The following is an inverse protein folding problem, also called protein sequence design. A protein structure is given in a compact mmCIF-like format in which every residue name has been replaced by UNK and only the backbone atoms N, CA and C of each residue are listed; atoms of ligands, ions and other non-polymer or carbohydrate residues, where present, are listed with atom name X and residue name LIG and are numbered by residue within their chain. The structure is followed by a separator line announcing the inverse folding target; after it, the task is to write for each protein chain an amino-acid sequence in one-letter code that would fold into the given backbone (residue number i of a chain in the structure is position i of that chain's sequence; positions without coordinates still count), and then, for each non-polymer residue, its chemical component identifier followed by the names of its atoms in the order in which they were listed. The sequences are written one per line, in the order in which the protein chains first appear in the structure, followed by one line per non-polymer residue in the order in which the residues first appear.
data_IF_681266518870
#
_entry.id   IF_681266518870
#
_cell.length_a   1.000
_cell.length_b   1.000
_cell.length_c   1.000
_cell.angle_alpha   90.00
_cell.angle_beta   90.00
_cell.angle_gamma   90.00
#
_symmetry.space_group_name_H-M   'P 1'
#
loop_
_entity.id
_entity.type
_entity.pdbx_description
1 polymer ?
#
# COMPACT_ATOMS: atom_id res chain seq x y z
N UNK A 1 43.19 -25.24 7.24
CA UNK A 1 42.93 -24.21 7.86
C UNK A 1 41.77 -24.82 9.32
N UNK A 2 42.16 -24.65 10.31
CA UNK A 2 41.26 -25.17 11.52
C UNK A 2 40.37 -24.25 11.95
N UNK A 3 38.82 -24.44 11.31
CA UNK A 3 37.72 -23.63 11.91
C UNK A 3 37.58 -23.23 13.29
N UNK A 4 37.83 -24.63 14.11
CA UNK A 4 37.61 -24.81 15.32
C UNK A 4 37.99 -23.60 16.18
N UNK A 5 39.30 -23.23 15.67
CA UNK A 5 39.89 -21.79 16.48
C UNK A 5 39.21 -20.79 16.61
N UNK A 6 38.55 -20.40 15.38
CA UNK A 6 37.90 -19.34 15.32
C UNK A 6 36.93 -19.07 16.17
N UNK A 7 35.72 -20.21 15.97
CA UNK A 7 34.71 -20.54 16.68
C UNK A 7 34.47 -20.59 18.73
N UNK A 8 35.72 -20.74 19.22
CA UNK A 8 35.77 -20.02 20.19
C UNK A 8 36.38 -18.78 20.98
N UNK A 9 36.75 -18.01 19.75
CA UNK A 9 37.18 -16.49 19.65
C UNK A 9 35.88 -15.72 19.42
N UNK A 10 34.84 -16.31 19.62
CA UNK A 10 34.04 -15.31 19.43
C UNK A 10 32.56 -15.59 20.89
N UNK A 11 32.37 -16.68 21.42
CA UNK A 11 32.11 -17.15 21.96
C UNK A 11 32.18 -16.61 23.61
N UNK A 12 33.61 -16.13 23.78
CA UNK A 12 33.72 -15.02 25.10
C UNK A 12 33.71 -13.90 24.91
N UNK A 13 32.96 -13.13 24.20
CA UNK A 13 33.08 -11.85 23.97
C UNK A 13 31.31 -11.20 24.20
N UNK A 14 30.33 -12.35 24.48
CA UNK A 14 28.96 -12.07 24.73
C UNK A 14 28.90 -12.69 26.29
N UNK A 15 29.64 -12.73 26.90
CA UNK A 15 29.13 -13.23 28.13
C UNK A 15 29.82 -11.82 29.93
N UNK A 16 29.16 -10.96 29.85
CA UNK A 16 29.32 -10.36 30.94
C UNK A 16 28.38 -8.85 30.78
N UNK A 17 27.45 -9.16 31.90
CA UNK A 17 26.67 -8.40 32.45
C UNK A 17 24.85 -7.70 32.06
N UNK A 18 24.01 -8.26 32.40
CA UNK A 18 22.91 -7.81 32.74
C UNK A 18 22.75 -7.57 34.22
N UNK A 19 22.65 -6.21 34.25
CA UNK A 19 21.44 -5.30 35.32
C UNK A 19 21.59 -3.59 35.05
N UNK A 20 19.84 -3.37 35.33
CA UNK A 20 19.45 -1.87 35.31
C UNK A 20 19.89 -1.95 36.58
N UNK A 21 19.81 -0.90 37.63
CA UNK A 21 19.40 0.42 37.36
C UNK A 21 19.90 1.31 38.21
N UNK A 22 19.41 2.82 39.16
CA UNK A 22 19.68 3.85 38.39
C UNK A 22 20.35 5.19 39.18
N UNK A 23 20.80 6.60 38.58
CA UNK A 23 20.25 7.61 39.36
C UNK A 23 21.03 8.50 38.63
N UNK A 24 20.61 10.07 39.15
CA UNK A 24 21.14 11.18 38.87
C UNK A 24 22.66 11.47 38.86
N UNK A 25 23.50 12.70 38.66
CA UNK A 25 23.25 14.06 38.57
C UNK A 25 24.29 14.47 37.57
N UNK A 26 23.89 15.71 37.51
CA UNK A 26 24.93 17.10 36.65
C UNK A 26 26.43 16.62 36.49
N UNK A 27 26.75 17.53 35.31
CA UNK A 27 27.61 18.51 35.76
C UNK A 27 27.81 19.00 34.11
N UNK A 28 28.59 20.08 33.77
CA UNK A 28 28.87 21.06 32.81
C UNK A 28 30.49 20.69 32.35
N UNK A 29 30.86 20.85 31.36
CA UNK A 29 32.46 21.13 31.22
C UNK A 29 32.35 20.81 29.46
N UNK A 30 32.30 21.85 28.32
CA UNK A 30 33.63 22.65 28.32
C UNK A 30 35.08 22.36 27.54
N UNK A 31 34.67 23.01 26.07
CA UNK A 31 35.92 23.01 25.15
C UNK A 31 37.34 21.90 25.18
N UNK A 32 37.89 21.65 23.69
CA UNK A 32 38.62 22.05 23.08
C UNK A 32 38.86 22.40 21.84
N UNK A 33 38.82 22.77 20.30
CA UNK A 33 39.78 23.39 19.93
C UNK A 33 40.67 22.32 19.13
N UNK A 34 40.97 22.07 17.63
CA UNK A 34 41.70 23.50 16.77
C UNK A 34 41.96 22.60 15.05
N UNK A 35 41.69 23.65 14.14
CA UNK A 35 42.44 24.06 13.27
C UNK A 35 41.68 24.40 12.10
N UNK A 36 42.21 25.79 11.91
CA UNK A 36 42.90 26.82 11.26
C UNK A 36 43.41 26.27 9.88
N UNK A 37 43.57 27.06 9.04
CA UNK A 37 43.68 28.58 8.79
C UNK A 37 44.10 28.86 7.25
N UNK A 38 43.65 29.68 6.48
CA UNK A 38 43.92 30.89 5.90
C UNK A 38 43.06 31.32 4.35
N UNK A 39 42.55 32.26 3.91
CA UNK A 39 42.85 33.46 4.32
C UNK A 39 44.09 33.76 2.55
N UNK A 40 43.44 34.71 1.72
CA UNK A 40 44.39 35.72 1.46
C UNK A 40 43.04 36.81 1.17
N UNK A 41 43.49 38.15 1.68
CA UNK A 41 42.83 39.47 1.28
C UNK A 41 43.02 39.73 0.03
N UNK A 42 41.87 40.75 -0.69
CA UNK A 42 42.06 42.30 -0.86
C UNK A 42 41.01 43.09 -1.11
N UNK A 43 41.50 44.53 -0.62
CA UNK A 43 41.02 45.58 -0.28
C UNK A 43 40.48 46.25 -1.39
N UNK A 44 39.41 46.78 -1.40
CA UNK A 44 39.84 48.94 -1.57
C UNK A 44 38.20 49.34 -1.86
N UNK A 45 38.15 50.60 -1.20
CA UNK A 45 37.42 51.58 -1.52
C UNK A 45 35.92 51.89 -1.04
N UNK A 46 35.72 53.02 -0.28
CA UNK A 46 34.62 53.66 0.61
C UNK A 46 34.07 54.57 -0.41
N UNK A 47 32.13 54.38 -0.70
CA UNK A 47 31.78 55.94 -0.25
C UNK A 47 29.95 55.71 -0.88
N UNK A 48 29.37 56.35 0.24
CA UNK A 48 27.73 56.46 0.45
C UNK A 48 26.78 55.26 0.73
N UNK A 49 26.36 55.60 1.88
CA UNK A 49 25.36 55.59 2.41
C UNK A 49 23.71 55.21 2.18
N UNK A 50 24.26 54.12 1.02
CA UNK A 50 23.39 53.26 0.46
C UNK A 50 23.21 51.86 1.04
N UNK A 51 24.34 51.78 1.99
CA UNK A 51 24.47 49.56 2.23
C UNK A 51 23.33 49.20 3.41
N UNK A 52 22.40 49.97 3.71
CA UNK A 52 21.36 49.69 4.59
C UNK A 52 20.01 48.46 4.10
N UNK A 53 20.08 49.47 2.96
CA UNK A 53 18.87 49.22 2.03
C UNK A 53 19.18 47.75 0.82
N UNK A 54 20.72 47.76 0.60
CA UNK A 54 21.39 46.80 0.16
C UNK A 54 21.71 45.85 0.74
N UNK A 55 21.83 45.27 1.92
CA UNK A 55 22.07 44.81 2.54
C UNK A 55 20.84 43.41 3.44
N UNK A 56 19.61 44.57 3.19
CA UNK A 56 18.30 44.21 3.31
C UNK A 56 17.55 43.29 2.17
N UNK A 57 18.11 43.72 1.08
CA UNK A 57 17.76 43.50 -0.35
C UNK A 57 18.46 41.85 -0.57
N UNK A 58 19.92 41.89 -0.39
CA UNK A 58 20.72 40.80 0.25
C UNK A 58 20.31 39.71 0.93
N UNK A 59 19.81 39.87 1.95
CA UNK A 59 19.04 38.90 3.27
C UNK A 59 17.84 38.66 2.37
N UNK A 60 16.79 39.55 1.89
CA UNK A 60 15.56 39.03 1.43
C UNK A 60 15.83 38.21 0.47
N UNK A 61 16.88 38.09 -0.70
CA UNK A 61 16.81 37.41 -1.77
C UNK A 61 17.41 36.19 -1.53
N UNK A 62 18.02 35.92 -0.57
CA UNK A 62 18.72 35.08 0.12
C UNK A 62 17.92 34.19 0.74
N UNK A 63 16.92 34.81 1.81
CA UNK A 63 15.62 34.46 1.55
C UNK A 63 14.51 33.32 0.80
N UNK A 64 15.42 34.03 -0.10
CA UNK A 64 13.80 33.65 -1.49
C UNK A 64 14.44 32.91 -1.91
N UNK A 65 16.27 32.71 -1.93
CA UNK A 65 16.71 31.52 -2.37
C UNK A 65 16.28 30.05 -1.58
N UNK A 66 16.65 30.26 -0.29
CA UNK A 66 16.28 29.46 0.68
C UNK A 66 14.94 28.61 0.23
N UNK A 67 13.84 29.35 0.57
CA UNK A 67 12.82 29.10 0.58
C UNK A 67 12.15 28.64 -1.14
N UNK A 68 12.60 28.83 -2.04
CA UNK A 68 12.97 28.25 -3.27
C UNK A 68 13.94 26.39 -3.13
N UNK A 69 14.60 26.31 -2.55
CA UNK A 69 15.07 25.51 -2.23
C UNK A 69 14.17 24.07 -1.30
N UNK A 70 13.66 24.95 -0.54
CA UNK A 70 12.99 24.08 0.51
C UNK A 70 12.32 23.08 -0.23
N UNK A 71 11.34 23.28 -1.36
CA UNK A 71 10.65 21.90 -2.04
C UNK A 71 11.31 21.20 -2.37
N UNK A 72 12.54 21.28 -3.07
CA UNK A 72 13.65 20.01 -3.30
C UNK A 72 14.12 18.86 -2.06
N UNK A 73 14.31 20.57 -1.00
CA UNK A 73 15.03 19.30 0.47
C UNK A 73 13.87 18.61 0.93
N UNK A 74 12.79 18.98 0.82
CA UNK A 74 11.67 18.04 1.20
C UNK A 74 11.70 16.43 0.32
N UNK A 75 11.79 17.03 -0.95
CA UNK A 75 11.81 15.51 -1.94
C UNK A 75 12.81 14.73 -2.01
N UNK A 76 14.17 15.71 -1.69
CA UNK A 76 15.16 14.96 -1.32
C UNK A 76 15.33 13.93 -0.13
N UNK A 77 14.95 14.52 0.75
CA UNK A 77 14.53 14.09 2.33
C UNK A 77 13.37 12.64 2.08
N UNK A 78 12.19 12.96 1.20
CA UNK A 78 11.50 12.12 1.12
C UNK A 78 12.21 10.71 0.30
N UNK A 79 12.84 10.87 -0.71
CA UNK A 79 13.14 9.78 -1.38
C UNK A 79 14.41 9.06 -0.66
N UNK A 80 15.19 9.67 0.38
CA UNK A 80 16.15 8.62 1.18
C UNK A 80 15.56 8.01 2.21
N UNK A 81 14.19 8.67 2.94
CA UNK A 81 13.30 8.23 3.59
C UNK A 81 12.98 7.06 3.23
N UNK A 82 12.21 6.61 1.81
CA UNK A 82 11.83 5.91 1.03
C UNK A 82 12.65 4.37 0.36
N UNK A 83 14.41 5.30 -0.06
CA UNK A 83 15.48 4.24 -0.04
C UNK A 83 15.61 3.60 1.43
N UNK A 84 15.70 3.98 2.46
CA UNK A 84 16.04 3.53 3.85
C UNK A 84 14.94 2.74 3.87
N UNK A 85 13.35 2.86 3.82
CA UNK A 85 12.45 2.04 4.05
C UNK A 85 12.42 0.65 3.31
N UNK A 86 13.08 0.76 2.01
CA UNK A 86 13.17 -0.10 0.66
C UNK A 86 14.38 -0.87 1.42
N UNK A 87 16.00 -0.61 1.61
CA UNK A 87 16.77 -1.25 2.05
C UNK A 87 16.54 -2.39 3.57
N UNK A 88 15.48 -1.44 3.88
CA UNK A 88 14.99 -2.36 5.69
C UNK A 88 13.90 -3.81 5.35
N UNK A 89 13.32 -3.31 3.87
CA UNK A 89 12.56 -4.66 3.38
C UNK A 89 13.45 -5.31 2.87
N UNK A 90 14.41 -4.87 1.68
CA UNK A 90 14.95 -5.91 0.98
C UNK A 90 16.22 -6.80 2.19
N UNK A 91 16.34 -6.29 3.26
CA UNK A 91 17.45 -6.89 4.19
C UNK A 91 16.47 -8.08 4.63
N UNK A 92 15.27 -7.54 5.27
CA UNK A 92 14.00 -8.68 5.95
C UNK A 92 13.46 -10.09 4.74
N UNK A 93 13.40 -9.34 3.47
CA UNK A 93 13.11 -10.27 2.12
C UNK A 93 14.73 -11.54 2.47
N UNK A 94 15.95 -10.87 2.44
CA UNK A 94 16.81 -12.01 2.23
C UNK A 94 17.01 -12.57 3.77
N UNK A 95 16.47 -12.49 4.29
CA UNK A 95 16.75 -12.89 5.73
C UNK A 95 15.10 -14.26 5.89
N UNK A 96 14.06 -13.72 5.25
CA UNK A 96 12.91 -14.61 4.96
C UNK A 96 13.46 -15.90 3.97
N UNK A 97 13.81 -15.34 3.16
CA UNK A 97 14.68 -15.99 2.01
C UNK A 97 15.07 -17.45 2.30
N UNK A 98 16.32 -16.63 3.35
CA UNK A 98 17.42 -17.48 3.93
C UNK A 98 16.99 -18.81 4.59
N UNK A 99 15.77 -18.23 5.59
CA UNK A 99 15.08 -19.42 6.28
C UNK A 99 14.33 -20.25 4.98
N UNK A 100 13.59 -19.68 4.31
CA UNK A 100 12.76 -20.66 3.24
C UNK A 100 13.64 -22.11 2.69
N UNK A 101 15.00 -21.16 2.57
CA UNK A 101 16.45 -21.83 1.76
C UNK A 101 16.59 -23.20 2.86
N UNK A 102 16.71 -22.68 4.03
CA UNK A 102 16.87 -23.98 4.76
C UNK A 102 16.29 -25.05 5.54
N UNK A 103 14.69 -24.33 5.31
CA UNK A 103 13.84 -25.17 5.48
C UNK A 103 13.15 -26.43 4.15
N UNK A 104 13.54 -25.77 2.99
CA UNK A 104 13.46 -26.72 1.75
C UNK A 104 14.60 -27.76 2.34
N UNK A 105 15.88 -27.14 2.31
CA UNK A 105 17.28 -28.37 2.61
C UNK A 105 16.89 -29.25 3.58
N UNK A 106 16.45 -28.77 5.01
CA UNK A 106 15.75 -30.30 5.85
C UNK A 106 14.94 -30.79 5.28
N UNK A 107 13.92 -30.41 4.83
CA UNK A 107 12.67 -31.22 4.32
C UNK A 107 13.09 -32.30 3.06
N UNK A 108 14.30 -31.64 1.90
CA UNK A 108 14.56 -32.70 0.89
C UNK A 108 15.55 -33.63 1.90
N UNK A 109 16.17 -33.27 2.59
CA UNK A 109 17.65 -34.18 3.49
C UNK A 109 16.16 -35.76 4.47
N UNK A 110 15.27 -34.66 5.03
CA UNK A 110 13.86 -35.61 5.38
C UNK A 110 13.16 -36.93 4.56
N UNK A 111 13.20 -35.96 3.35
CA UNK A 111 12.88 -36.89 2.24
C UNK A 111 13.70 -37.96 1.65
N UNK A 112 14.78 -37.83 1.44
CA UNK A 112 16.11 -38.58 1.07
C UNK A 112 15.88 -39.64 2.34
N UNK A 113 16.17 -39.65 3.90
CA UNK A 113 15.95 -40.21 4.58
C UNK A 113 14.81 -41.16 4.51
N UNK A 114 13.60 -40.70 4.35
CA UNK A 114 12.40 -41.62 4.30
C UNK A 114 12.70 -42.86 2.92
N UNK A 115 12.75 -42.24 1.74
CA UNK A 115 13.63 -43.20 0.80
C UNK A 115 14.65 -44.35 0.80
N UNK A 116 15.73 -43.52 1.71
CA UNK A 116 16.42 -45.03 2.24
C UNK A 116 15.60 -45.54 2.78
N UNK A 117 14.83 -45.31 4.33
CA UNK A 117 13.87 -46.29 4.78
C UNK A 117 12.94 -47.47 4.21
N UNK A 118 12.58 -46.47 3.32
CA UNK A 118 11.23 -47.31 2.35
C UNK A 118 12.00 -48.10 0.97
N UNK A 119 13.22 -47.72 0.73
CA UNK A 119 14.38 -49.10 0.01
C UNK A 119 14.69 -50.37 0.85
N UNK A 120 14.92 -50.01 2.28
CA UNK A 120 15.54 -50.83 3.18
C UNK A 120 14.90 -51.73 3.39
N UNK A 121 13.37 -51.49 4.07
CA UNK A 121 11.92 -52.19 4.20
C UNK A 121 11.36 -53.00 2.50
N UNK A 122 11.69 -52.26 1.80
CA UNK A 122 11.29 -53.08 0.36
C UNK A 122 12.71 -54.33 0.47
N UNK A 123 14.10 -53.97 0.32
CA UNK A 123 14.87 -55.56 0.37
C UNK A 123 14.48 -56.31 1.50
N UNK A 124 14.04 -55.96 2.79
CA UNK A 124 13.59 -56.82 3.62
C UNK A 124 12.36 -57.91 3.47
N UNK A 125 11.77 -56.94 2.63
CA UNK A 125 10.16 -57.41 2.16
C UNK A 125 10.55 -58.18 1.09
N UNK A 126 11.50 -58.43 -0.08
CA UNK A 126 11.50 -58.89 -1.04
C UNK A 126 11.95 -60.41 -0.60
N UNK A 127 13.10 -60.61 0.69
CA UNK A 127 13.95 -60.97 1.27
C UNK A 127 12.51 -62.42 1.75
N UNK A 128 11.73 -61.70 2.82
CA UNK A 128 10.76 -62.33 3.42
C UNK A 128 10.15 -63.34 2.28
N UNK A 129 9.54 -62.62 0.99
CA UNK A 129 8.88 -63.02 -0.15
C UNK A 129 9.66 -64.36 -0.69
N UNK A 130 11.04 -64.18 -0.89
CA UNK A 130 11.74 -65.28 -1.48
C UNK A 130 11.83 -66.61 -0.47
N UNK A 131 11.60 -66.30 1.07
CA UNK A 131 11.77 -67.36 1.79
C UNK A 131 10.40 -68.11 2.13
N UNK A 132 9.45 -67.34 1.82
CA UNK A 132 8.04 -67.96 1.84
C UNK A 132 7.96 -68.68 -0.10
N UNK A 133 8.67 -67.79 -0.72
CA UNK A 133 8.46 -68.56 -1.66
C UNK A 133 9.36 -70.21 -1.89
N UNK A 134 10.57 -70.30 -1.26
CA UNK A 134 11.64 -71.21 -1.37
C UNK A 134 11.21 -72.06 -0.47
N UNK A 135 10.28 -71.56 0.74
CA UNK A 135 10.08 -72.53 2.14
C UNK A 135 9.16 -73.73 1.84
N UNK A 136 8.46 -73.69 0.38
CA UNK A 136 7.56 -74.60 0.29
C UNK A 136 7.79 -75.94 -0.88
N UNK A 137 9.38 -75.76 -1.29
CA UNK A 137 10.08 -76.42 -2.46
C UNK A 137 10.97 -77.19 -1.93
N UNK A 138 11.40 -76.91 -0.59
CA UNK A 138 12.40 -77.70 0.03
C UNK A 138 11.89 -79.22 1.22
N UNK A 139 10.82 -79.68 1.01
CA UNK A 139 10.28 -80.56 1.91
C UNK A 139 10.09 -81.75 0.05
N UNK A 140 11.12 -82.16 -0.49
CA UNK A 140 11.18 -83.62 -0.58
C UNK A 140 11.95 -84.12 -0.93
N UNK A 141 12.05 -85.12 0.22
CA UNK A 141 13.23 -86.03 0.35
C UNK A 141 12.62 -87.61 0.59
N UNK A 142 12.82 -88.68 0.45
CA UNK A 142 12.27 -89.96 1.05
C UNK A 142 10.99 -90.33 1.69
N UNK A 143 10.11 -90.85 0.26
CA UNK A 143 9.62 -92.20 0.37
C UNK A 143 8.47 -92.37 -0.40
N UNK A 144 8.66 -92.93 -1.79
CA UNK A 144 7.75 -93.71 -2.46
C UNK A 144 6.15 -94.28 -1.77
N UNK A 145 5.51 -93.77 -2.54
CA UNK A 145 4.40 -94.64 -2.72
C UNK A 145 2.91 -93.62 -3.75
N UNK A 146 2.02 -93.91 -5.01
CA UNK A 146 1.14 -93.83 -5.36
C UNK A 146 0.67 -92.26 -5.02
N UNK A 147 0.66 -91.75 -6.43
CA UNK A 147 0.05 -90.72 -7.15
C UNK A 147 -1.06 -91.69 -7.95
N UNK A 148 -2.35 -91.61 -7.69
CA UNK A 148 -3.21 -91.98 -8.06
C UNK A 148 -4.43 -92.51 -7.42
N UNK A 149 -5.99 -91.55 -7.73
CA UNK A 149 -7.31 -92.27 -7.05
C UNK A 149 -7.14 -91.54 -6.00
N UNK A 150 -7.57 -90.26 -5.61
CA UNK A 150 -8.73 -90.13 -4.38
C UNK A 150 -9.40 -88.92 -4.79
N UNK A 151 -10.37 -88.91 -5.69
CA UNK A 151 -11.51 -87.41 -5.61
C UNK A 151 -11.80 -87.60 -4.44
N UNK A 152 -11.42 -86.19 -3.59
CA UNK A 152 -11.85 -85.80 -2.92
C UNK A 152 -11.26 -84.32 -2.90
N UNK A 153 -12.16 -83.68 -3.69
CA UNK A 153 -13.11 -82.20 -3.63
C UNK A 153 -14.41 -82.27 -2.60
N UNK A 154 -14.17 -83.30 -1.37
CA UNK A 154 -15.05 -83.12 -0.39
C UNK A 154 -15.18 -81.71 0.72
N UNK A 155 -16.06 -81.36 0.59
CA UNK A 155 -16.78 -80.47 1.51
C UNK A 155 -16.41 -81.07 2.95
N UNK A 156 -15.78 -80.36 3.62
CA UNK A 156 -15.38 -81.10 5.06
C UNK A 156 -13.81 -80.75 5.93
N UNK A 157 -13.63 -79.52 5.80
CA UNK A 157 -13.04 -79.06 6.98
C UNK A 157 -12.16 -78.17 6.90
N UNK A 158 -13.57 -77.10 7.07
CA UNK A 158 -13.40 -75.28 7.59
C UNK A 158 -12.74 -75.29 9.15
N UNK A 159 -11.35 -74.65 9.35
CA UNK A 159 -11.36 -74.67 10.41
C UNK A 159 -10.89 -75.20 11.94
N UNK A 160 -10.49 -76.23 11.52
CA UNK A 160 -9.52 -76.69 13.08
C UNK A 160 -8.03 -76.36 12.49
N UNK A 161 -7.59 -76.63 11.44
CA UNK A 161 -5.90 -76.15 11.85
C UNK A 161 -5.56 -74.34 12.17
N UNK A 162 -6.74 -73.52 12.67
CA UNK A 162 -6.67 -72.24 13.44
C UNK A 162 -6.78 -72.74 14.91
N UNK A 163 -6.84 -74.01 15.51
CA UNK A 163 -6.94 -73.76 16.56
C UNK A 163 -5.89 -74.59 17.31
N UNK A 164 -5.01 -75.39 16.86
CA UNK A 164 -4.39 -76.21 17.16
C UNK A 164 -2.59 -75.15 17.05
N UNK A 165 -2.86 -74.15 16.12
CA UNK A 165 -1.73 -73.18 16.19
C UNK A 165 -1.86 -71.90 17.13
N UNK A 166 -2.99 -71.64 17.40
CA UNK A 166 -2.93 -70.94 18.03
C UNK A 166 -2.73 -71.84 19.91
N UNK A 167 -3.04 -72.72 20.03
CA UNK A 167 -2.37 -73.50 21.16
C UNK A 167 -1.08 -73.98 20.94
N UNK A 168 -0.42 -73.81 19.94
CA UNK A 168 1.08 -73.57 19.85
C UNK A 168 1.72 -72.45 19.87
N UNK A 169 0.73 -71.37 20.12
CA UNK A 169 1.14 -70.14 20.21
C UNK A 169 1.89 -70.05 21.93
N UNK A 170 3.43 -69.76 22.73
CA UNK A 170 3.41 -69.54 23.55
C UNK A 170 2.42 -68.24 24.60
N UNK A 171 1.55 -68.68 25.00
CA UNK A 171 0.84 -67.18 26.08
C UNK A 171 1.60 -66.20 26.02
N UNK A 172 2.71 -66.22 26.55
CA UNK A 172 3.81 -65.03 27.05
C UNK A 172 4.00 -64.47 25.55
N UNK A 173 4.37 -65.06 24.20
CA UNK A 173 4.73 -64.67 23.25
C UNK A 173 3.54 -63.72 22.66
N UNK A 174 2.28 -64.44 22.80
CA UNK A 174 0.84 -63.47 22.52
C UNK A 174 0.54 -62.33 23.62
N UNK A 175 0.59 -62.22 24.69
CA UNK A 175 0.36 -61.50 25.64
C UNK A 175 1.80 -60.50 25.23
N UNK A 176 3.17 -60.35 25.16
CA UNK A 176 3.80 -59.65 24.46
C UNK A 176 3.84 -59.00 23.01
N UNK A 177 3.26 -59.55 22.05
CA UNK A 177 2.34 -59.27 21.28
C UNK A 177 1.78 -57.93 21.59
N UNK A 178 0.32 -59.02 22.29
CA UNK A 178 -1.13 -57.52 22.45
C UNK A 178 -0.03 -56.26 23.35
N UNK A 179 0.75 -56.31 24.18
CA UNK A 179 1.18 -55.17 24.95
C UNK A 179 1.96 -54.05 23.68
N UNK A 180 3.00 -54.89 23.54
CA UNK A 180 3.70 -53.68 22.17
C UNK A 180 2.11 -53.23 20.97
N UNK A 181 1.48 -53.79 20.52
CA UNK A 181 0.34 -53.26 20.15
C UNK A 181 -0.33 -52.53 20.33
N UNK A 182 -0.56 -52.31 21.84
CA UNK A 182 -1.48 -51.71 22.56
C UNK A 182 -0.53 -50.03 22.88
N UNK A 183 0.62 -50.36 23.35
CA UNK A 183 1.67 -49.49 23.53
C UNK A 183 1.77 -48.62 22.23
N UNK A 184 1.72 -48.88 20.84
CA UNK A 184 1.76 -48.87 19.77
C UNK A 184 0.56 -48.01 19.15
N UNK A 185 -0.94 -48.49 19.37
CA UNK A 185 -2.29 -47.62 19.78
C UNK A 185 -2.11 -46.83 20.22
N UNK A 186 -1.52 -46.89 21.45
CA UNK A 186 -1.83 -45.47 22.89
C UNK A 186 -1.00 -44.21 22.24
N UNK A 187 -0.07 -44.71 21.50
CA UNK A 187 1.25 -43.90 20.87
C UNK A 187 0.23 -42.96 19.64
N UNK A 188 -0.03 -43.91 18.96
CA UNK A 188 -0.43 -43.58 17.78
C UNK A 188 -1.74 -42.76 17.90
N UNK A 189 -2.92 -43.01 18.91
CA UNK A 189 -4.37 -42.05 19.49
C UNK A 189 -3.49 -40.86 19.63
N UNK A 190 -2.39 -40.86 20.68
CA UNK A 190 -1.63 -39.31 21.03
C UNK A 190 -1.01 -38.58 20.06
N UNK A 191 -0.60 -39.13 19.22
CA UNK A 191 -0.01 -38.63 17.94
C UNK A 191 -1.07 -38.00 17.13
N UNK A 192 -2.10 -38.77 16.84
CA UNK A 192 -3.63 -38.22 16.15
C UNK A 192 -4.08 -37.34 16.72
N UNK A 193 -4.47 -36.44 18.34
CA UNK A 193 -4.43 -35.99 18.97
C UNK A 193 -4.17 -34.73 18.78
N UNK A 194 -2.76 -34.90 19.16
CA UNK A 194 -1.54 -33.87 18.68
C UNK A 194 -1.91 -33.21 17.38
N UNK A 195 -2.02 -33.94 16.17
CA UNK A 195 -1.91 -33.74 14.91
C UNK A 195 -3.44 -32.83 14.48
N UNK A 196 -4.41 -33.14 15.23
CA UNK A 196 -5.66 -33.01 15.26
C UNK A 196 -6.24 -31.20 15.64
N UNK A 197 -5.31 -31.20 16.77
CA UNK A 197 -4.92 -29.73 18.03
C UNK A 197 -4.44 -28.80 16.83
N UNK A 198 -3.22 -29.23 16.42
CA UNK A 198 -2.50 -28.28 15.82
C UNK A 198 -3.21 -28.07 13.80
N UNK A 199 -4.14 -28.81 13.50
CA UNK A 199 -4.81 -28.69 12.54
C UNK A 199 -5.98 -27.86 12.65
N UNK A 200 -6.63 -27.60 13.67
CA UNK A 200 -7.58 -26.38 14.06
C UNK A 200 -7.37 -24.94 14.31
N UNK A 201 -5.54 -25.71 15.14
CA UNK A 201 -5.20 -24.18 15.17
C UNK A 201 -5.20 -23.33 13.99
N UNK A 202 -4.74 -24.67 13.12
CA UNK A 202 -3.62 -23.66 11.61
C UNK A 202 -4.92 -23.12 10.99
N UNK A 203 -5.90 -23.62 10.89
CA UNK A 203 -7.79 -23.20 10.53
C UNK A 203 -8.06 -22.35 10.86
N UNK A 204 -7.96 -22.08 12.00
CA UNK A 204 -8.53 -21.11 12.80
C UNK A 204 -7.14 -19.51 12.36
N UNK A 205 -5.25 -19.59 12.03
CA UNK A 205 -4.94 -18.67 11.85
C UNK A 205 -5.23 -18.42 10.59
N UNK A 206 -5.57 -19.25 9.45
CA UNK A 206 -5.68 -19.75 7.94
C UNK A 206 -7.08 -18.51 8.26
N UNK A 207 -8.42 -18.50 8.99
CA UNK A 207 -9.75 -17.78 8.82
C UNK A 207 -9.23 -16.45 9.61
N UNK A 208 -8.50 -16.29 10.58
CA UNK A 208 -7.92 -15.00 10.67
C UNK A 208 -7.48 -14.28 10.00
N UNK A 209 -6.26 -15.07 8.89
CA UNK A 209 -5.28 -14.08 7.84
C UNK A 209 -6.60 -14.04 6.89
N UNK A 210 -7.39 -15.16 6.31
CA UNK A 210 -8.73 -14.05 5.61
C UNK A 210 -9.18 -13.20 5.53
N UNK A 211 -9.50 -12.57 6.78
CA UNK A 211 -10.45 -11.81 7.26
C UNK A 211 -9.49 -10.44 6.97
N UNK A 212 -8.30 -10.59 7.69
CA UNK A 212 -7.27 -9.71 7.65
C UNK A 212 -6.88 -9.37 6.25
N UNK A 213 -6.92 -9.99 5.09
CA UNK A 213 -6.83 -10.29 3.40
C UNK A 213 -8.02 -9.24 3.32
N UNK A 214 -9.06 -9.73 3.89
CA UNK A 214 -10.42 -8.91 3.18
C UNK A 214 -10.31 -7.84 3.74
N UNK A 215 -9.94 -7.57 4.97
CA UNK A 215 -10.22 -6.28 5.50
C UNK A 215 -8.94 -5.15 4.56
N UNK A 216 -7.90 -5.61 4.47
CA UNK A 216 -6.82 -4.83 3.55
C UNK A 216 -7.24 -4.69 2.32
N UNK A 217 -8.34 -5.32 1.77
CA UNK A 217 -8.49 -5.66 -0.16
C UNK A 217 -9.66 -4.03 0.35
N UNK A 218 -10.63 -4.16 1.46
CA UNK A 218 -11.56 -3.00 1.11
C UNK A 218 -11.02 -1.89 1.01
N UNK A 219 -10.39 -2.05 2.26
CA UNK A 219 -9.58 -0.23 2.50
C UNK A 219 -8.67 0.22 1.29
N UNK A 220 -8.13 -0.68 0.71
CA UNK A 220 -7.47 -0.50 -0.81
C UNK A 220 -8.06 -0.29 -2.04
N UNK A 221 -9.23 -0.74 -1.53
CA UNK A 221 -10.60 -0.61 -2.60
C UNK A 221 -11.14 0.88 -2.40
N UNK A 222 -11.51 1.07 -1.12
CA UNK A 222 -11.88 2.65 -0.58
C UNK A 222 -10.70 3.69 -1.20
N UNK A 223 -9.76 3.39 -1.32
CA UNK A 223 -8.27 4.20 -1.38
C UNK A 223 -8.52 4.52 -2.77
N UNK A 224 -8.80 3.69 -3.63
CA UNK A 224 -8.75 3.47 -5.57
C UNK A 224 -9.64 4.59 -5.74
N UNK A 225 -10.99 4.43 -5.27
CA UNK A 225 -12.25 5.33 -5.31
C UNK A 225 -12.32 6.54 -5.04
N UNK A 226 -11.10 7.18 -3.78
CA UNK A 226 -10.94 8.33 -3.54
C UNK A 226 -10.27 8.75 -4.44
N UNK A 227 -8.98 8.04 -4.67
CA UNK A 227 -8.19 8.62 -5.90
C UNK A 227 -8.48 8.64 -6.87
N UNK A 228 -9.43 8.10 -7.50
CA UNK A 228 -10.41 8.11 -8.54
C UNK A 228 -11.60 9.38 -8.85
N UNK A 229 -12.02 9.34 -7.63
CA UNK A 229 -12.93 10.98 -7.54
C UNK A 229 -11.99 12.10 -7.54
N UNK A 230 -11.00 12.18 -6.97
CA UNK A 230 -9.64 13.51 -7.26
C UNK A 230 -9.07 13.44 -8.08
N UNK A 231 -8.72 12.41 -9.36
CA UNK A 231 -8.57 12.47 -10.47
C UNK A 231 -9.28 12.91 -11.39
N UNK A 232 -10.96 12.68 -11.15
CA UNK A 232 -11.75 12.98 -12.24
C UNK A 232 -12.36 14.55 -11.32
N UNK A 233 -12.16 14.81 -10.25
CA UNK A 233 -12.26 16.29 -9.96
C UNK A 233 -11.48 17.17 -10.60
N UNK A 234 -9.91 16.86 -10.63
CA UNK A 234 -8.95 17.74 -11.22
C UNK A 234 -8.89 17.84 -12.90
N UNK A 235 -9.56 16.58 -13.37
CA UNK A 235 -10.16 16.69 -14.83
C UNK A 235 -10.61 17.55 -15.22
N UNK A 236 -12.29 17.68 -14.17
CA UNK A 236 -13.31 18.51 -14.63
C UNK A 236 -12.40 19.59 -14.29
N UNK A 237 -12.02 20.28 -13.28
CA UNK A 237 -11.51 21.38 -12.96
C UNK A 237 -10.37 22.10 -13.98
N UNK A 238 -9.51 21.24 -14.75
CA UNK A 238 -8.61 21.40 -15.88
C UNK A 238 -9.24 21.83 -16.95
N UNK A 239 -10.45 21.18 -17.61
CA UNK A 239 -11.55 21.20 -18.59
C UNK A 239 -11.96 22.61 -18.30
N UNK A 240 -12.44 22.99 -17.06
CA UNK A 240 -13.03 24.27 -16.85
C UNK A 240 -12.08 25.39 -16.86
N UNK A 241 -10.60 25.24 -16.13
CA UNK A 241 -10.16 26.08 -16.38
C UNK A 241 -9.47 26.51 -18.32
N UNK A 242 -9.37 25.68 -18.89
CA UNK A 242 -9.59 25.66 -20.29
C UNK A 242 -10.12 26.85 -20.85
N UNK A 243 -11.63 26.41 -20.14
CA UNK A 243 -12.51 26.87 -21.26
C UNK A 243 -12.64 28.22 -20.97
N UNK A 244 -12.56 28.58 -19.29
CA UNK A 244 -12.01 30.27 -19.01
C UNK A 244 -10.99 30.81 -19.87
N UNK A 245 -10.10 30.66 -20.18
CA UNK A 245 -8.73 31.09 -20.83
C UNK A 245 -9.06 30.93 -22.22
N UNK A 246 -9.77 30.87 -22.65
CA UNK A 246 -10.44 30.55 -23.93
C UNK A 246 -11.83 31.72 -24.30
N UNK A 247 -12.41 31.37 -23.10
CA UNK A 247 -13.51 32.92 -22.80
C UNK A 247 -12.99 34.07 -22.70
N UNK A 248 -12.12 34.06 -22.06
CA UNK A 248 -11.07 35.57 -21.78
C UNK A 248 -10.20 35.65 -23.11
N UNK A 249 -9.71 34.79 -23.82
CA UNK A 249 -9.46 34.62 -25.04
C UNK A 249 -9.57 35.38 -26.10
N UNK A 250 -11.32 34.95 -26.16
CA UNK A 250 -12.08 35.54 -26.95
C UNK A 250 -12.31 36.72 -26.75
N UNK A 251 -12.93 37.07 -25.67
CA UNK A 251 -13.05 38.80 -25.39
C UNK A 251 -12.07 39.90 -25.35
N UNK A 252 -10.58 39.73 -25.14
CA UNK A 252 -9.86 40.15 -25.25
C UNK A 252 -9.36 40.41 -26.90
N UNK A 253 -9.44 39.07 -27.57
CA UNK A 253 -9.76 39.89 -28.81
C UNK A 253 -10.51 40.81 -29.61
N UNK A 254 -12.06 40.17 -28.97
CA UNK A 254 -12.56 41.18 -29.43
C UNK A 254 -12.82 42.99 -29.19
N UNK A 255 -12.05 43.03 -27.94
CA UNK A 255 -11.63 44.00 -27.34
C UNK A 255 -10.88 44.94 -27.87
N UNK A 256 -9.72 44.12 -28.70
CA UNK A 256 -8.86 44.34 -29.26
C UNK A 256 -9.12 45.10 -31.03
N UNK A 257 -9.59 44.23 -31.41
CA UNK A 257 -10.55 44.69 -32.53
C UNK A 257 -11.50 45.84 -32.37
N UNK A 258 -11.99 45.96 -31.62
CA UNK A 258 -12.95 47.06 -31.37
C UNK A 258 -11.68 48.52 -31.58
N UNK A 259 -10.78 48.36 -30.57
CA UNK A 259 -9.68 49.65 -30.24
C UNK A 259 -9.17 49.91 -31.42
N UNK A 260 -8.74 48.71 -32.11
CA UNK A 260 -8.07 48.84 -33.52
C UNK A 260 -9.05 49.48 -34.42
N UNK A 261 -10.13 49.42 -34.61
CA UNK A 261 -10.86 50.21 -35.57
C UNK A 261 -11.27 51.14 -35.52
N UNK A 262 -11.42 51.26 -33.68
CA UNK A 262 -11.72 52.77 -33.12
C UNK A 262 -10.67 53.85 -33.51
N UNK A 263 -9.30 53.52 -33.30
CA UNK A 263 -8.38 53.95 -33.77
C UNK A 263 -8.30 54.33 -35.27
N UNK A 264 -8.46 53.46 -36.37
CA UNK A 264 -8.33 53.58 -37.78
C UNK A 264 -9.97 54.47 -37.53
N UNK A 265 -10.99 54.87 -36.98
CA UNK A 265 -11.75 55.70 -37.46
C UNK A 265 -11.66 57.39 -36.72
N UNK A 266 -10.66 57.10 -35.84
CA UNK A 266 -10.07 58.69 -35.37
C UNK A 266 -9.09 59.21 -36.16
N UNK A 267 -8.06 58.23 -36.71
CA UNK A 267 -6.92 58.65 -37.52
C UNK A 267 -7.69 59.25 -39.12
N UNK A 268 -8.62 58.06 -39.45
CA UNK A 268 -9.54 58.85 -40.91
C UNK A 268 -9.85 60.01 -40.87
N UNK A 269 -10.96 60.11 -39.72
CA UNK A 269 -11.17 61.23 -39.36
C UNK A 269 -10.41 62.70 -38.84
N UNK A 270 -9.22 62.34 -37.90
CA UNK A 270 -7.82 63.34 -38.33
C UNK A 270 -7.32 64.16 -39.58
N UNK A 271 -7.27 62.43 -40.31
CA UNK A 271 -6.20 62.81 -41.79
C UNK A 271 -6.94 63.32 -42.77
N UNK A 272 -7.92 63.18 -42.95
CA UNK A 272 -9.27 63.52 -43.89
C UNK A 272 -10.41 64.61 -43.69
N UNK A 273 -9.95 65.45 -42.42
CA UNK A 273 -10.64 66.83 -42.39
C UNK A 273 -11.91 67.03 -42.30
N UNK A 274 -12.57 66.04 -41.85
CA UNK A 274 -14.07 65.83 -41.20
C UNK A 274 -14.63 64.86 -43.01
N UNK A 275 -14.03 64.23 -43.57
CA UNK A 275 -14.65 63.76 -44.90
C UNK A 275 -15.22 62.12 -43.90
N UNK A 276 -16.47 62.47 -43.21
CA UNK A 276 -16.98 60.97 -42.79
C UNK A 276 -18.09 60.69 -43.71
N UNK A 277 -17.59 60.92 -45.03
CA UNK A 277 -18.53 59.90 -46.16
C UNK A 277 -17.62 59.17 -46.81
N UNK A 278 -16.51 58.69 -46.61
CA UNK A 278 -15.31 58.23 -46.96
C UNK A 278 -15.70 56.56 -46.85
N UNK A 279 -15.46 55.10 -47.85
CA UNK A 279 -16.28 54.23 -47.91
C UNK A 279 -15.18 53.40 -46.63
N UNK A 280 -14.15 53.89 -46.48
CA UNK A 280 -13.11 53.19 -45.52
C UNK A 280 -13.89 53.87 -44.15
N UNK A 281 -14.28 55.17 -43.59
CA UNK A 281 -14.78 55.11 -42.37
C UNK A 281 -16.21 54.63 -42.38
N UNK A 282 -17.11 54.36 -42.94
CA UNK A 282 -18.08 53.12 -43.30
C UNK A 282 -17.66 52.01 -42.60
N UNK A 283 -16.77 51.70 -43.32
CA UNK A 283 -16.41 50.13 -43.29
C UNK A 283 -15.72 49.87 -41.50
N UNK A 284 -14.89 51.02 -41.16
CA UNK A 284 -14.62 50.32 -40.27
C UNK A 284 -15.79 50.70 -38.98
N UNK A 285 -16.57 51.32 -39.15
CA UNK A 285 -17.47 51.23 -38.11
C UNK A 285 -18.44 50.41 -37.92
N UNK A 286 -18.79 49.89 -39.07
CA UNK A 286 -19.68 48.62 -39.25
C UNK A 286 -18.86 48.05 -38.68
N UNK A 287 -17.50 47.30 -38.41
CA UNK A 287 -16.72 46.50 -37.91
C UNK A 287 -16.37 46.73 -36.39
N UNK A 288 -16.45 48.11 -36.27
CA UNK A 288 -16.33 48.68 -34.45
C UNK A 288 -17.88 48.09 -34.01
N UNK A 289 -18.91 48.30 -34.80
CA UNK A 289 -19.92 48.41 -33.55
C UNK A 289 -20.60 47.08 -33.85
N UNK A 290 -19.86 45.52 -35.05
CA UNK A 290 -20.41 44.58 -34.92
C UNK A 290 -19.41 43.63 -33.64
N UNK A 291 -17.75 44.26 -33.47
CA UNK A 291 -17.00 43.59 -32.64
C UNK A 291 -17.15 44.18 -31.47
N UNK A 292 -17.94 45.38 -30.87
CA UNK A 292 -18.65 45.99 -30.02
C UNK A 292 -19.94 45.10 -29.72
N UNK A 293 -20.61 44.48 -30.35
CA UNK A 293 -21.52 43.39 -29.76
C UNK A 293 -20.81 41.96 -29.31
N UNK A 294 -19.97 41.77 -30.02
CA UNK A 294 -19.60 40.56 -29.88
C UNK A 294 -18.37 40.77 -28.41
N UNK A 295 -18.18 41.63 -28.27
CA UNK A 295 -17.18 42.25 -26.88
C UNK A 295 -18.49 41.90 -25.60
N UNK A 296 -19.44 42.79 -25.80
CA UNK A 296 -20.53 43.19 -24.99
C UNK A 296 -21.07 41.68 -24.07
N UNK A 297 -21.32 40.63 -25.53
CA UNK A 297 -21.76 39.38 -25.76
C UNK A 297 -20.69 38.19 -24.70
N UNK A 298 -19.49 38.14 -25.09
CA UNK A 298 -18.41 37.47 -24.56
C UNK A 298 -18.15 38.28 -22.91
N UNK A 299 -18.55 39.16 -22.89
CA UNK A 299 -18.00 40.08 -21.06
C UNK A 299 -19.25 39.81 -20.40
N UNK A 300 -20.19 39.38 -20.91
CA UNK A 300 -21.83 38.60 -20.47
C UNK A 300 -21.28 37.59 -19.98
N UNK A 301 -20.82 36.32 -21.01
CA UNK A 301 -20.84 35.35 -20.36
C UNK A 301 -19.31 35.03 -19.50
N UNK A 302 -18.59 36.27 -19.36
CA UNK A 302 -16.98 35.97 -18.51
C UNK A 302 -17.85 36.66 -16.63
N UNK A 303 -19.00 37.33 -16.96
CA UNK A 303 -19.72 37.55 -15.52
C UNK A 303 -20.47 37.05 -14.95
N UNK A 304 -21.52 36.77 -16.29
CA UNK A 304 -22.38 34.98 -15.12
C UNK A 304 -21.39 33.86 -14.98
N UNK A 305 -20.27 33.80 -15.27
CA UNK A 305 -19.91 32.28 -15.29
C UNK A 305 -19.24 32.83 -13.85
N UNK A 306 -19.18 34.00 -13.53
CA UNK A 306 -18.37 34.26 -12.34
C UNK A 306 -19.44 34.21 -11.27
N UNK A 307 -20.73 35.00 -11.29
CA UNK A 307 -21.46 34.93 -10.53
C UNK A 307 -22.25 33.36 -10.41
N UNK A 308 -21.70 32.45 -11.64
CA UNK A 308 -22.40 31.38 -11.08
C UNK A 308 -21.80 30.45 -9.96
N UNK A 309 -20.50 31.03 -10.27
CA UNK A 309 -19.19 30.07 -9.50
C UNK A 309 -19.17 30.82 -7.95
N UNK A 310 -19.73 31.82 -8.05
CA UNK A 310 -19.61 32.21 -6.46
C UNK A 310 -21.01 31.84 -5.99
N UNK A 311 -22.25 31.18 -6.31
CA UNK A 311 -23.27 30.63 -5.64
C UNK A 311 -22.79 29.01 -5.29
N UNK A 312 -22.42 28.69 -6.68
CA UNK A 312 -21.94 27.29 -6.83
C UNK A 312 -21.08 27.08 -4.94
N UNK A 313 -20.16 28.05 -5.17
CA UNK A 313 -19.04 27.75 -3.63
C UNK A 313 -19.71 28.12 -2.49
N UNK A 314 -20.45 29.23 -2.27
CA UNK A 314 -21.36 29.71 -1.33
C UNK A 314 -22.52 28.09 -1.11
N UNK A 315 -23.09 27.46 -1.84
CA UNK A 315 -23.77 26.17 -1.68
C UNK A 315 -22.86 25.02 -1.10
N UNK A 316 -21.92 25.14 -1.65
CA UNK A 316 -21.13 24.21 -0.80
C UNK A 316 -20.17 24.35 -0.15
N UNK A 317 -20.02 25.30 0.56
CA UNK A 317 -19.81 26.04 1.95
C UNK A 317 -20.84 25.87 2.86
N UNK A 318 -22.18 25.90 2.51
CA UNK A 318 -23.61 26.08 3.86
C UNK A 318 -23.73 24.31 3.63
N UNK A 319 -23.10 23.56 2.69
CA UNK A 319 -23.42 21.89 2.89
C UNK A 319 -21.75 21.36 4.04
N UNK A 320 -21.11 22.32 4.39
CA UNK A 320 -20.11 21.73 5.06
C UNK A 320 -20.13 22.06 6.59
N UNK A 321 -21.39 23.35 6.69
CA UNK A 321 -21.19 23.76 8.11
C UNK A 321 -23.14 24.26 8.24
N UNK A 322 -23.23 23.20 9.11
CA UNK A 322 -25.00 23.22 9.44
C UNK A 322 -25.15 24.11 10.04
N UNK A 323 -24.30 24.32 11.45
CA UNK A 323 -24.70 24.96 12.78
C UNK A 323 -24.65 26.23 12.40
N UNK A 324 -24.48 27.39 11.41
CA UNK A 324 -25.11 28.58 11.36
C UNK A 324 -26.12 28.85 10.74
N UNK A 325 -27.01 28.10 10.31
CA UNK A 325 -28.03 28.27 9.46
C UNK A 325 -29.37 28.04 10.96
N UNK A 326 -28.71 27.08 12.20
CA UNK A 326 -30.09 27.42 13.11
C UNK A 326 -29.98 28.05 14.05
N UNK A 327 -28.84 29.17 14.51
CA UNK A 327 -29.14 30.51 14.98
C UNK A 327 -29.71 31.65 14.64
N UNK A 328 -30.01 31.39 13.51
CA UNK A 328 -30.48 32.77 12.53
C UNK A 328 -32.25 32.63 12.55
N UNK A 329 -32.81 31.26 12.64
CA UNK A 329 -34.39 31.31 12.55
C UNK A 329 -34.85 31.61 13.67
N UNK A 330 -34.23 31.41 14.92
CA UNK A 330 -34.59 31.57 16.42
C UNK A 330 -34.99 33.22 16.71
N UNK A 331 -34.24 34.00 15.51
CA UNK A 331 -34.33 35.40 16.02
C UNK A 331 -35.01 36.24 14.81
N UNK A 332 -35.35 35.68 13.81
CA UNK A 332 -36.71 36.39 12.69
C UNK A 332 -38.06 36.12 13.26
N UNK A 333 -38.45 35.05 13.85
CA UNK A 333 -39.89 34.57 13.59
C UNK A 333 -40.17 35.74 14.95
N UNK A 334 -39.58 36.14 15.82
CA UNK A 334 -40.53 37.28 16.81
C UNK A 334 -41.03 38.29 16.20
N UNK A 335 -40.32 38.91 14.54
CA UNK A 335 -40.68 40.04 14.36
C UNK A 335 -41.76 39.92 12.95
N UNK A 336 -42.23 38.95 12.53
CA UNK A 336 -42.99 38.83 11.39
C UNK A 336 -44.34 38.95 11.34
N UNK A 337 -44.70 38.42 12.63
CA UNK A 337 -46.31 38.33 13.39
C UNK A 337 -46.53 39.83 13.75
N UNK A 338 -46.14 40.93 12.87
CA UNK A 338 -46.78 42.54 13.85
C UNK A 338 -46.56 43.00 12.71
N UNK A 339 -46.17 42.76 11.50
CA UNK A 339 -46.16 43.55 9.93
C UNK A 339 -46.73 43.06 8.77
N UNK A 340 -47.60 41.88 9.43
CA UNK A 340 -48.81 41.64 8.71
C UNK A 340 -50.25 41.79 8.65
N UNK A 341 -50.42 42.30 9.66
CA UNK A 341 -51.68 42.87 10.44
C UNK A 341 -51.96 44.10 9.98
N UNK A 342 -50.81 45.18 10.17
CA UNK A 342 -50.86 46.27 9.68
C UNK A 342 -51.65 47.03 8.18
N UNK A 343 -51.28 45.94 7.33
CA UNK A 343 -51.48 46.03 5.48
C UNK A 343 -52.75 45.39 5.19
N UNK A 344 -53.60 45.13 5.67
CA UNK A 344 -54.71 44.14 6.08
C UNK A 344 -56.03 45.30 6.33
N UNK A 345 -55.74 46.45 6.89
CA UNK A 345 -57.09 47.69 7.32
C UNK A 345 -57.19 48.55 6.91
N UNK A 346 -56.24 48.83 5.66
CA UNK A 346 -56.06 50.44 4.65
C UNK A 346 -56.86 50.44 3.18
N UNK A 347 -57.80 49.07 2.77
CA UNK A 347 -58.11 48.42 2.01
C UNK A 347 -59.40 48.41 1.33
N UNK A 348 -60.39 48.69 2.49
CA UNK A 348 -61.60 48.84 2.75
C UNK A 348 -62.73 49.84 3.81
N UNK A 349 -62.34 50.95 3.19
CA UNK A 349 -62.82 52.03 3.32
C UNK A 349 -62.58 52.91 2.22
#
# INVERSE_FOLDING_TARGET
MNFSALARSVSERFKSTSKKKPSKSSEKSSYDKSSNCSSVDQSCSDDNDEEEVQSANLATAAEKLVHRRQPYQQIVEQILHQVSELEHTLYEDQQEEFKLRLTLERQTERINELNFSLDTEKQRNNRLVQLLRNGNDNCSLSDEHEMAEAGLFGVGSPVKLCGDLYESISPLLMQQRYDELAASHRQSRRQLAKKESALKNLQCENEELKAKYNELFDEFRKGQRRFEMVCARYLQMTIRKKQQIMTLKNTLTCACQCLFHAQEIIDIYVRHQKQVTSKHYAEHLQKYSQNFECFLIALRHCCSERKLRAMQLEKQQQKLNPQKSASSIASSDATLGLKSLKFAYKLSL
#
